data_IF_611188274072
#
_entry.id   IF_611188274072
#
_cell.length_a   1.000
_cell.length_b   1.000
_cell.length_c   1.000
_cell.angle_alpha   90.00
_cell.angle_beta   90.00
_cell.angle_gamma   90.00
#
_symmetry.space_group_name_H-M   'P 1'
#
loop_
_entity.id
_entity.type
_entity.pdbx_description
1 polymer ?
#
# COMPACT_ATOMS: atom_id res chain seq x y z
N UNK A 1 19.08 -21.73 -39.57
CA UNK A 1 19.01 -21.01 -38.76
C UNK A 1 17.87 -20.41 -38.14
N UNK A 2 16.99 -20.42 -37.41
CA UNK A 2 15.64 -19.64 -37.28
C UNK A 2 15.77 -18.73 -35.70
N UNK A 3 17.19 -18.08 -35.43
CA UNK A 3 16.75 -17.75 -34.45
C UNK A 3 17.35 -15.90 -34.07
N UNK A 4 17.55 -15.52 -35.26
CA UNK A 4 17.54 -14.21 -35.50
C UNK A 4 16.27 -13.58 -34.67
N UNK A 5 15.44 -13.39 -34.24
CA UNK A 5 14.22 -12.81 -34.25
C UNK A 5 14.05 -12.06 -32.97
N UNK A 6 15.18 -12.15 -31.97
CA UNK A 6 14.81 -11.19 -31.08
C UNK A 6 16.26 -9.90 -30.55
N UNK A 7 16.26 -9.47 -31.37
CA UNK A 7 17.47 -8.84 -31.13
C UNK A 7 16.95 -7.14 -30.23
N UNK A 8 17.61 -7.72 -29.20
CA UNK A 8 17.52 -6.74 -27.75
C UNK A 8 17.52 -5.61 -28.21
N UNK A 9 16.30 -4.82 -28.98
CA UNK A 9 16.25 -3.36 -28.90
C UNK A 9 16.63 -2.48 -27.32
N UNK A 10 18.00 -2.14 -27.60
CA UNK A 10 18.09 -1.05 -26.13
C UNK A 10 16.89 0.04 -26.23
N UNK A 11 16.75 0.07 -25.07
CA UNK A 11 15.68 1.30 -25.04
C UNK A 11 16.24 2.61 -25.50
N UNK A 12 15.87 2.95 -26.52
CA UNK A 12 15.88 4.28 -27.22
C UNK A 12 15.45 5.39 -25.80
N UNK A 13 16.04 5.90 -24.70
CA UNK A 13 15.75 6.80 -23.99
C UNK A 13 14.90 7.98 -24.18
N UNK A 14 13.50 7.89 -24.14
CA UNK A 14 12.74 8.79 -24.94
C UNK A 14 12.79 10.20 -23.81
N UNK A 15 13.82 10.70 -23.80
CA UNK A 15 13.99 12.47 -23.11
C UNK A 15 12.90 13.32 -23.65
N UNK A 16 11.96 13.21 -23.03
CA UNK A 16 10.59 14.46 -23.56
C UNK A 16 10.15 15.01 -21.74
N UNK A 17 10.12 16.82 -22.10
CA UNK A 17 9.97 16.79 -20.65
C UNK A 17 8.64 16.70 -20.14
N UNK A 18 8.29 16.60 -18.74
CA UNK A 18 6.90 17.19 -18.17
C UNK A 18 6.30 17.48 -18.89
N UNK A 19 5.75 18.67 -19.20
CA UNK A 19 5.13 19.62 -20.27
C UNK A 19 4.82 18.76 -21.37
N UNK A 20 5.68 18.13 -22.17
CA UNK A 20 5.53 17.11 -23.38
C UNK A 20 4.70 15.86 -22.93
N UNK A 21 4.77 15.06 -22.35
CA UNK A 21 4.49 14.14 -21.54
C UNK A 21 2.82 14.41 -21.13
N UNK A 22 2.37 15.81 -20.26
CA UNK A 22 1.22 15.88 -20.11
C UNK A 22 0.02 16.40 -21.36
N UNK A 23 0.53 17.30 -22.23
CA UNK A 23 0.03 17.16 -22.92
C UNK A 23 0.10 15.93 -23.99
N UNK A 24 0.74 15.47 -24.15
CA UNK A 24 0.27 13.85 -25.58
C UNK A 24 -0.25 13.28 -24.48
N UNK A 25 -0.32 13.20 -22.82
CA UNK A 25 -1.16 12.20 -22.16
C UNK A 25 -3.13 12.82 -22.71
N UNK A 26 -2.92 13.85 -22.44
CA UNK A 26 -4.60 15.36 -22.79
C UNK A 26 -4.80 14.83 -23.77
N UNK A 27 -4.16 14.73 -25.28
CA UNK A 27 -3.93 14.93 -26.41
C UNK A 27 -4.87 13.12 -26.87
N UNK A 28 -4.28 12.13 -26.05
CA UNK A 28 -4.75 10.65 -26.36
C UNK A 28 -5.57 10.39 -25.16
N UNK A 29 -6.37 11.35 -24.48
CA UNK A 29 -7.15 10.43 -23.70
C UNK A 29 -6.76 10.20 -22.68
N UNK A 30 -5.59 9.65 -22.29
CA UNK A 30 -4.68 9.02 -21.19
C UNK A 30 -4.63 10.16 -19.44
N UNK A 31 -4.58 8.90 -18.59
CA UNK A 31 -4.65 10.09 -17.49
C UNK A 31 -3.58 9.02 -16.33
N UNK A 32 -3.05 9.40 -15.72
CA UNK A 32 -2.61 8.54 -14.38
C UNK A 32 -3.69 8.23 -13.13
N UNK A 33 -3.87 6.84 -12.83
CA UNK A 33 -4.71 6.29 -12.34
C UNK A 33 -4.49 5.65 -10.98
N UNK A 34 -3.86 6.40 -10.13
CA UNK A 34 -3.79 5.69 -8.87
C UNK A 34 -5.03 4.49 -7.79
N UNK A 35 -4.28 3.33 -7.85
CA UNK A 35 -5.40 2.57 -7.29
C UNK A 35 -5.67 3.40 -5.70
N UNK A 36 -7.16 3.17 -5.60
CA UNK A 36 -7.53 3.70 -4.42
C UNK A 36 -8.00 2.27 -3.23
N UNK A 37 -7.27 2.14 -2.59
CA UNK A 37 -7.39 1.08 -1.63
C UNK A 37 -8.98 1.41 -0.68
N UNK A 38 -9.92 0.65 -1.28
CA UNK A 38 -11.08 0.65 -0.20
C UNK A 38 -10.56 0.11 1.31
N UNK A 39 -11.14 1.21 1.96
CA UNK A 39 -10.82 0.91 3.89
C UNK A 39 -11.57 -0.55 3.87
N UNK A 40 -11.28 -1.62 4.62
CA UNK A 40 -11.78 -2.72 5.01
C UNK A 40 -13.42 -2.38 5.89
N UNK A 41 -13.82 -2.96 5.46
CA UNK A 41 -15.40 -2.45 6.65
C UNK A 41 -15.21 -2.80 7.97
N UNK A 42 -15.64 -2.34 9.04
CA UNK A 42 -15.50 -3.46 10.82
C UNK A 42 -16.19 -4.68 10.36
N UNK A 43 -15.64 -5.53 11.04
CA UNK A 43 -16.16 -6.73 11.41
C UNK A 43 -17.28 -6.10 11.94
N UNK A 44 -18.32 -7.26 11.38
CA UNK A 44 -19.94 -6.71 12.31
C UNK A 44 -19.91 -7.42 14.14
N UNK A 45 -18.57 -8.45 14.17
CA UNK A 45 -18.48 -8.52 15.73
C UNK A 45 -17.78 -7.55 16.74
N UNK A 46 -17.68 -6.61 15.90
CA UNK A 46 -16.90 -5.03 16.65
C UNK A 46 -17.76 -3.90 16.54
N UNK A 47 -18.82 -4.41 15.69
CA UNK A 47 -20.05 -2.81 15.49
C UNK A 47 -20.53 -2.61 16.98
N UNK A 48 -20.26 -1.79 16.89
CA UNK A 48 -21.04 -0.93 18.30
C UNK A 48 -20.52 -1.16 19.78
N UNK A 49 -21.18 -2.63 20.15
CA UNK A 49 -20.75 -2.28 21.79
C UNK A 49 -19.28 -2.70 21.98
N UNK A 50 -18.68 -3.58 21.36
CA UNK A 50 -17.24 -3.59 21.66
C UNK A 50 -16.23 -2.26 21.52
N UNK A 51 -16.89 -1.38 20.19
CA UNK A 51 -15.97 0.03 19.70
C UNK A 51 -16.57 0.82 20.93
N UNK A 52 -17.84 0.49 21.54
CA UNK A 52 -18.27 1.67 22.79
C UNK A 52 -17.66 0.97 24.03
N UNK A 53 -17.52 0.10 24.51
CA UNK A 53 -17.39 -0.31 25.72
C UNK A 53 -15.74 0.36 25.88
N UNK A 54 -14.82 0.06 24.85
CA UNK A 54 -13.33 0.39 25.04
C UNK A 54 -13.39 1.50 25.04
N UNK A 55 -13.87 2.76 24.00
CA UNK A 55 -14.40 4.29 24.22
C UNK A 55 -14.35 4.65 25.60
N UNK A 56 -15.57 4.05 26.16
CA UNK A 56 -16.25 4.14 27.45
C UNK A 56 -14.81 3.67 28.88
N UNK A 57 -14.46 2.88 28.21
CA UNK A 57 -12.81 2.26 29.33
C UNK A 57 -12.26 3.62 29.23
N UNK A 58 -11.83 3.80 27.96
CA UNK A 58 -10.44 5.02 28.42
C UNK A 58 -10.68 6.07 28.61
N UNK A 59 -12.27 6.18 28.37
CA UNK A 59 -12.38 7.78 29.18
C UNK A 59 -12.26 7.86 30.61
N UNK A 60 -12.98 6.26 31.34
CA UNK A 60 -13.01 6.54 32.72
C UNK A 60 -11.37 6.42 33.41
N UNK A 61 -10.58 5.75 32.82
CA UNK A 61 -9.29 5.81 32.96
C UNK A 61 -8.65 7.74 32.93
N UNK A 62 -9.10 8.23 31.41
CA UNK A 62 -8.41 9.31 31.39
C UNK A 62 -8.92 10.23 32.70
N UNK A 63 -10.34 10.31 32.98
CA UNK A 63 -10.84 11.04 34.56
C UNK A 63 -10.25 10.65 35.96
N UNK A 64 -9.64 9.33 36.08
CA UNK A 64 -9.37 8.75 36.91
C UNK A 64 -7.90 9.06 37.32
N UNK A 65 -7.01 9.01 35.97
CA UNK A 65 -5.43 9.14 36.59
C UNK A 65 -5.20 10.62 35.91
N UNK A 66 -5.92 11.28 35.15
CA UNK A 66 -5.87 12.89 34.87
C UNK A 66 -4.47 12.85 33.65
N UNK A 67 -4.52 11.92 32.72
CA UNK A 67 -3.61 11.40 31.82
C UNK A 67 -3.60 13.12 31.05
N UNK A 68 -2.10 13.66 30.88
CA UNK A 68 -2.51 14.80 29.61
C UNK A 68 -2.38 14.08 28.33
N UNK A 69 -2.79 14.74 27.59
CA UNK A 69 -3.03 13.96 26.07
C UNK A 69 -1.53 13.30 25.23
N UNK A 70 -0.54 14.49 26.07
CA UNK A 70 0.86 14.59 25.67
C UNK A 70 1.60 12.76 26.16
N UNK A 71 1.38 12.45 27.02
CA UNK A 71 1.63 11.25 27.69
C UNK A 71 0.85 10.42 26.95
N UNK A 72 -0.11 10.35 25.84
CA UNK A 72 -0.89 9.37 25.24
C UNK A 72 -0.23 8.80 24.44
N UNK A 73 0.46 7.62 24.09
CA UNK A 73 1.28 7.36 23.07
C UNK A 73 0.43 6.07 22.32
N UNK A 74 0.41 6.34 20.73
CA UNK A 74 -0.31 5.32 20.27
C UNK A 74 0.96 4.22 19.70
N UNK A 75 1.09 2.95 19.43
CA UNK A 75 2.07 2.10 19.06
C UNK A 75 0.87 0.90 18.16
N UNK A 76 1.66 0.98 16.96
CA UNK A 76 0.91 -0.08 15.91
C UNK A 76 2.19 -0.82 15.21
N UNK A 77 1.47 -1.87 14.65
CA UNK A 77 2.60 -2.44 13.77
C UNK A 77 2.25 -2.14 12.55
N UNK A 78 2.55 -1.28 11.38
CA UNK A 78 2.95 -1.53 10.35
C UNK A 78 3.72 -1.87 9.12
N UNK A 79 3.03 -3.22 8.51
CA UNK A 79 4.01 -3.76 7.61
C UNK A 79 4.37 -2.85 6.32
N UNK A 80 5.62 -2.92 6.33
CA UNK A 80 6.65 -2.38 4.99
C UNK A 80 6.66 -3.04 4.28
N UNK A 81 5.96 -3.08 3.16
CA UNK A 81 6.09 -4.19 1.81
C UNK A 81 7.05 -3.28 0.95
N UNK A 82 7.88 -4.31 0.82
CA UNK A 82 9.01 -4.24 -0.66
C UNK A 82 8.69 -3.66 -2.00
N UNK A 83 7.07 -3.64 -2.28
CA UNK A 83 6.72 -2.99 -3.45
C UNK A 83 7.11 -2.28 -4.18
N UNK A 84 8.13 -1.67 -5.26
CA UNK A 84 8.81 -1.09 -5.71
C UNK A 84 7.69 -0.68 -7.39
N UNK A 85 6.94 -1.29 -7.87
CA UNK A 85 5.56 -0.84 -8.85
C UNK A 85 5.03 0.61 -8.25
N UNK A 86 5.26 0.95 -9.52
CA UNK A 86 4.71 2.09 -9.58
C UNK A 86 2.60 1.95 -9.35
N UNK A 87 2.65 2.42 -8.31
CA UNK A 87 1.02 2.03 -7.70
C UNK A 87 -0.23 3.45 -9.13
N UNK A 88 0.94 3.59 -9.67
CA UNK A 88 0.16 4.80 -10.98
C UNK A 88 0.27 4.01 -12.31
N UNK A 89 -0.51 3.85 -12.82
CA UNK A 89 -0.82 3.25 -14.33
C UNK A 89 -1.51 4.22 -14.85
N UNK A 90 -0.84 4.18 -16.33
CA UNK A 90 -2.09 5.00 -17.89
C UNK A 90 -2.41 4.40 -18.26
N UNK A 91 -3.82 4.86 -18.04
CA UNK A 91 -5.42 4.60 -18.40
C UNK A 91 -6.07 5.29 -19.26
N UNK A 92 -6.64 5.18 -20.31
CA UNK A 92 -8.00 6.06 -20.66
C UNK A 92 -8.82 6.82 -19.90
N UNK A 93 -9.11 7.92 -19.42
CA UNK A 93 -10.01 8.78 -19.23
C UNK A 93 -11.68 8.06 -19.13
N UNK A 94 -12.05 7.50 -17.95
CA UNK A 94 -13.25 7.05 -18.40
C UNK A 94 -13.59 5.67 -18.04
N UNK A 95 -12.32 4.86 -18.45
CA UNK A 95 -12.09 3.50 -18.22
C UNK A 95 -12.22 2.90 -16.53
N UNK A 96 -12.73 1.32 -16.97
CA UNK A 96 -13.00 0.94 -15.24
C UNK A 96 -12.09 0.37 -14.85
N UNK A 97 -10.99 0.55 -13.71
CA UNK A 97 -10.05 0.01 -13.33
C UNK A 97 -9.76 -1.16 -13.58
N UNK A 98 -8.61 -1.50 -14.06
CA UNK A 98 -8.69 -3.68 -14.23
C UNK A 98 -7.91 -3.40 -12.98
N UNK A 99 -7.83 -4.79 -12.15
CA UNK A 99 -7.20 -5.07 -10.96
C UNK A 99 -5.77 -5.98 -12.26
N UNK A 100 -4.81 -5.08 -11.46
CA UNK A 100 -3.36 -5.52 -12.14
C UNK A 100 -3.28 -6.76 -11.25
N UNK A 101 -2.76 -7.81 -11.81
CA UNK A 101 -2.20 -8.91 -10.69
C UNK A 101 -1.27 -8.53 -10.52
N UNK A 102 -0.88 -8.89 -9.30
CA UNK A 102 0.30 -7.65 -8.58
C UNK A 102 1.46 -9.54 -8.73
N UNK A 103 2.89 -9.21 -8.89
CA UNK A 103 3.98 -10.06 -8.46
C UNK A 103 3.54 -10.68 -7.35
N UNK A 104 3.49 -12.03 -7.03
CA UNK A 104 2.50 -13.33 -5.49
C UNK A 104 3.60 -13.04 -4.75
N UNK A 105 3.89 -11.51 -4.45
CA UNK A 105 5.20 -11.65 -2.55
C UNK A 105 4.11 -10.43 -1.99
N UNK A 106 3.10 -10.38 -2.13
CA UNK A 106 2.14 -9.33 -1.24
C UNK A 106 2.58 -9.78 0.23
N UNK A 107 2.70 -11.33 0.41
CA UNK A 107 2.74 -11.89 1.76
C UNK A 107 4.27 -11.61 2.75
N UNK A 108 5.19 -11.25 1.88
CA UNK A 108 6.37 -10.73 2.29
C UNK A 108 6.81 -9.71 2.92
N UNK A 109 6.04 -9.44 4.16
CA UNK A 109 6.14 -7.82 4.86
C UNK A 109 7.13 -8.07 5.64
N UNK A 110 8.60 -6.94 6.35
CA UNK A 110 9.58 -7.29 6.77
C UNK A 110 9.15 -7.61 8.33
N UNK A 111 7.71 -7.27 8.99
CA UNK A 111 7.50 -8.20 9.92
C UNK A 111 7.61 -9.90 10.60
N UNK A 112 7.47 -10.23 9.40
CA UNK A 112 7.29 -11.97 8.79
C UNK A 112 8.39 -12.54 8.66
N UNK A 113 9.80 -11.53 8.55
CA UNK A 113 11.24 -12.03 8.42
C UNK A 113 11.73 -11.71 9.42
N UNK A 114 11.19 -10.80 10.48
CA UNK A 114 11.91 -10.89 11.65
C UNK A 114 11.23 -11.57 12.78
N UNK A 115 9.84 -12.33 12.58
CA UNK A 115 9.73 -13.23 13.44
C UNK A 115 10.09 -14.01 13.04
N UNK A 116 10.64 -14.77 11.90
CA UNK A 116 11.22 -16.02 11.37
C UNK A 116 12.77 -16.14 11.88
N UNK A 117 13.48 -14.99 11.98
CA UNK A 117 14.99 -14.54 12.15
C UNK A 117 15.07 -15.05 13.81
N UNK A 118 14.05 -14.33 14.70
CA UNK A 118 13.86 -14.52 16.32
C UNK A 118 13.65 -15.72 16.40
N UNK A 119 12.97 -16.05 16.21
CA UNK A 119 12.49 -17.81 16.11
C UNK A 119 13.10 -18.95 15.93
N UNK A 120 14.38 -18.70 15.09
CA UNK A 120 15.35 -19.09 14.50
C UNK A 120 16.91 -18.87 15.86
N UNK A 121 16.95 -18.14 16.42
CA UNK A 121 17.79 -17.60 17.37
C UNK A 121 17.68 -17.89 18.56
N UNK A 122 16.26 -17.91 18.85
CA UNK A 122 15.60 -18.73 20.09
C UNK A 122 16.05 -20.36 20.23
N UNK A 123 16.08 -21.11 18.88
CA UNK A 123 16.11 -22.40 19.07
C UNK A 123 17.69 -22.98 18.80
N UNK A 124 18.62 -22.08 19.06
CA UNK A 124 19.83 -22.03 18.46
C UNK A 124 20.62 -22.20 20.19
#
# INVERSE_FOLDING_TARGET
SKDDKYKSVKPSMLVASAGRCTRFMNRRGLCLRQRTKIAQKLPRDLEGKKVESFQRLIIKYRKEYAFELSQIGNMDKTPMTFNLLSNRTVTGVGEKPVLIKTIGHEKKSILRWFYRVWQTDQSS
#
